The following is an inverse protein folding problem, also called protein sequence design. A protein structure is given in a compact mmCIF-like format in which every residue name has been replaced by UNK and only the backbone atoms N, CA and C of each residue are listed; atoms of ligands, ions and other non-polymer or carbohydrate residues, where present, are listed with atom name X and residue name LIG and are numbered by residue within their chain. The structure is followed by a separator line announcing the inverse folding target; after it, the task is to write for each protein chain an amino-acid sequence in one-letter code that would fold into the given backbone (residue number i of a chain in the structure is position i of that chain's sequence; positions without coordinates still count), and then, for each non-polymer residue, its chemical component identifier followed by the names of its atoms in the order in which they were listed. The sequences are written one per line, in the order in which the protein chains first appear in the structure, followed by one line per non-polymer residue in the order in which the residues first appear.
data_IF_172980711621
#
_entry.id   IF_172980711621
#
_cell.length_a   1.000
_cell.length_b   1.000
_cell.length_c   1.000
_cell.angle_alpha   90.00
_cell.angle_beta   90.00
_cell.angle_gamma   90.00
#
_symmetry.space_group_name_H-M   'P 1'
#
loop_
_entity.id
_entity.type
_entity.pdbx_description
1 polymer ?
#
# COMPACT_ATOMS: atom_id res chain seq x y z
N UNK A 1 -16.59 4.34 -9.56
CA UNK A 1 -16.20 5.10 -8.39
C UNK A 1 -14.99 4.70 -8.22
N UNK A 2 -13.56 5.70 -8.35
CA UNK A 2 -12.46 5.55 -7.96
C UNK A 2 -12.24 4.70 -6.75
N UNK A 3 -11.75 3.41 -6.93
CA UNK A 3 -11.50 2.92 -5.45
C UNK A 3 -10.03 3.83 -4.53
N UNK A 4 -9.94 4.17 -3.47
CA UNK A 4 -8.97 4.97 -2.61
C UNK A 4 -7.79 3.90 -2.69
N UNK A 5 -6.73 4.24 -3.31
CA UNK A 5 -5.32 3.50 -3.28
C UNK A 5 -4.48 3.88 -1.78
N UNK A 6 -4.13 3.16 -1.15
CA UNK A 6 -3.20 2.64 -0.12
C UNK A 6 -1.85 2.20 -0.67
N UNK A 7 -0.94 3.42 0.29
CA UNK A 7 0.43 2.65 0.67
C UNK A 7 0.87 1.99 1.17
N UNK A 8 0.89 0.48 1.07
CA UNK A 8 1.54 -0.02 2.04
C UNK A 8 3.21 -0.24 2.31
N UNK A 9 3.77 -0.22 3.07
CA UNK A 9 5.18 -0.62 3.65
C UNK A 9 5.02 -1.63 4.03
N UNK A 10 5.39 -2.80 3.82
CA UNK A 10 5.58 -4.03 4.75
C UNK A 10 6.44 -4.70 4.07
N UNK A 11 8.05 -4.79 4.97
CA UNK A 11 9.11 -6.05 4.41
C UNK A 11 8.82 -7.47 4.41
N UNK A 12 8.05 -7.85 5.59
CA UNK A 12 7.59 -9.04 5.84
C UNK A 12 6.29 -9.45 4.94
N UNK A 13 6.72 -10.73 4.18
CA UNK A 13 5.81 -10.89 2.87
C UNK A 13 4.59 -11.54 3.60
N UNK A 14 4.74 -12.39 4.72
CA UNK A 14 3.69 -13.11 4.90
C UNK A 14 2.46 -12.17 5.85
N UNK A 15 3.12 -10.87 6.09
CA UNK A 15 2.07 -9.50 6.81
C UNK A 15 1.96 -9.19 5.93
N UNK A 16 2.52 -8.34 4.63
CA UNK A 16 1.95 -7.56 4.07
C UNK A 16 0.91 -8.20 2.62
N UNK A 17 0.84 -9.72 2.56
CA UNK A 17 0.15 -10.33 1.85
C UNK A 17 -1.27 -10.06 2.79
N UNK A 18 -1.25 -10.58 4.21
CA UNK A 18 -2.19 -10.72 4.89
C UNK A 18 -3.36 -9.14 4.77
N UNK A 19 -2.06 -7.71 4.84
CA UNK A 19 -3.00 -6.80 4.67
C UNK A 19 -3.68 -6.23 3.86
N UNK A 20 -2.67 -6.74 2.91
CA UNK A 20 -3.09 -6.59 1.09
C UNK A 20 -4.59 -7.04 0.74
N UNK A 21 -4.63 -8.53 1.01
CA UNK A 21 -6.00 -9.24 1.07
C UNK A 21 -7.36 -8.57 1.98
N UNK A 22 -6.78 -7.54 3.08
CA UNK A 22 -7.99 -7.44 3.83
C UNK A 22 -8.60 -6.53 3.12
N UNK A 23 -7.29 -5.26 2.94
CA UNK A 23 -7.51 -4.13 2.40
C UNK A 23 -8.61 -4.56 1.27
N UNK A 24 -8.20 -5.28 -0.03
CA UNK A 24 -9.25 -5.59 -1.08
C UNK A 24 -10.39 -5.72 -0.89
N UNK A 25 -10.38 -6.80 0.45
CA UNK A 25 -11.73 -7.18 0.72
C UNK A 25 -13.14 -6.00 1.15
N UNK A 26 -11.98 -4.71 1.63
CA UNK A 26 -12.99 -3.65 1.84
C UNK A 26 -12.56 -2.22 0.65
N UNK A 27 -12.82 -3.21 -0.13
CA UNK A 27 -12.53 -2.31 -1.52
C UNK A 27 -11.52 -0.99 -1.57
N UNK A 28 -10.22 -1.21 -1.25
CA UNK A 28 -9.27 -0.38 -1.13
C UNK A 28 -8.53 -0.99 -2.27
N UNK A 29 -7.87 -0.35 -3.53
CA UNK A 29 -6.40 -0.98 -4.19
C UNK A 29 -5.55 -0.43 -3.05
N UNK A 30 -4.50 -1.49 -3.57
CA UNK A 30 -3.02 -1.47 -2.28
C UNK A 30 -2.10 -1.48 -3.37
N UNK A 31 -1.16 0.08 -3.13
CA UNK A 31 0.08 -0.17 -3.85
C UNK A 31 1.40 -1.08 -2.38
N UNK A 32 1.86 -1.96 -3.01
CA UNK A 32 2.85 -2.42 -2.19
C UNK A 32 4.22 -2.62 -2.27
N UNK A 33 4.86 -1.66 -1.17
CA UNK A 33 6.49 -1.40 -1.22
C UNK A 33 7.06 -2.64 -0.18
N UNK A 34 8.21 -2.64 -0.33
CA UNK A 34 8.89 -3.54 0.59
C UNK A 34 10.27 -3.16 1.36
N UNK A 35 10.22 -1.61 0.77
CA UNK A 35 11.15 -0.76 1.93
C UNK A 35 10.81 0.96 1.97
N UNK A 36 11.69 1.39 2.34
CA UNK A 36 11.42 2.71 2.54
C UNK A 36 11.72 3.54 1.24
N UNK A 37 13.15 2.98 0.63
CA UNK A 37 13.00 4.26 -0.69
C UNK A 37 12.37 3.15 -1.82
N UNK A 38 11.56 2.66 -1.80
CA UNK A 38 10.38 2.62 -3.03
C UNK A 38 9.02 3.25 -2.78
N UNK A 39 8.41 3.51 -1.04
CA UNK A 39 7.74 4.23 -0.37
C UNK A 39 7.96 5.59 -1.10
N UNK A 40 9.22 6.22 -0.46
CA UNK A 40 9.81 7.42 -1.45
C UNK A 40 9.32 7.93 -2.35
N UNK A 41 9.62 6.88 -3.20
CA UNK A 41 9.51 7.04 -4.63
C UNK A 41 8.01 7.00 -4.71
N UNK A 42 7.43 5.92 -4.74
CA UNK A 42 5.71 5.83 -4.66
C UNK A 42 5.16 7.17 -4.39
N UNK A 43 5.20 8.26 -3.17
CA UNK A 43 5.24 9.37 -2.25
C UNK A 43 5.81 10.29 -3.51
N UNK A 44 6.63 10.20 -4.35
CA UNK A 44 6.77 11.17 -5.37
C UNK A 44 6.27 11.16 -6.56
N UNK A 45 4.98 10.14 -7.14
CA UNK A 45 4.41 9.84 -8.49
C UNK A 45 3.29 10.20 -8.10
N UNK A 46 2.71 10.35 -7.46
CA UNK A 46 0.97 9.91 -6.35
C UNK A 46 0.81 10.46 -5.05
N UNK A 47 0.14 10.86 -5.12
CA UNK A 47 -0.56 11.24 -3.52
C UNK A 47 -1.53 10.04 -3.19
N UNK A 48 -1.03 9.56 -1.83
CA UNK A 48 -1.80 8.26 -1.63
C UNK A 48 -2.76 8.99 -0.08
N UNK A 49 -3.93 8.68 -0.36
CA UNK A 49 -4.79 9.32 0.78
C UNK A 49 -4.58 8.63 2.12
N UNK A 50 -4.01 7.91 2.31
CA UNK A 50 -3.51 6.75 3.54
C UNK A 50 -1.95 6.00 3.15
N UNK A 51 -1.04 6.41 3.82
CA UNK A 51 0.26 5.42 4.01
C UNK A 51 0.42 4.53 5.36
N UNK A 52 0.59 2.95 5.41
CA UNK A 52 0.39 2.29 6.26
C UNK A 52 1.84 1.86 6.31
N UNK A 53 2.43 1.53 7.29
CA UNK A 53 3.76 1.08 7.76
C UNK A 53 3.94 -0.12 8.65
#
# INVERSE_FOLDING_TARGET
MIDPTVLLVEDDPIMGESLQLRLRLEHFAVDWVRDLHAAHKALQTRLYPLVLS
#
